data_IF_331401699999
#
_entry.id   IF_331401699999
#
_cell.length_a   1.000
_cell.length_b   1.000
_cell.length_c   1.000
_cell.angle_alpha   90.00
_cell.angle_beta   90.00
_cell.angle_gamma   90.00
#
_symmetry.space_group_name_H-M   'P 1'
#
loop_
_entity.id
_entity.type
_entity.pdbx_description
1 polymer ?
#
# COMPACT_ATOMS: atom_id res chain seq x y z
N UNK A 1 28.62 37.31 -39.75
CA UNK A 1 28.72 36.33 -40.47
C UNK A 1 28.80 35.39 -39.03
N UNK A 2 27.77 35.18 -38.11
CA UNK A 2 27.53 34.31 -37.21
C UNK A 2 27.37 32.94 -37.72
N UNK A 3 28.22 31.97 -37.05
CA UNK A 3 28.08 30.65 -37.30
C UNK A 3 27.12 30.09 -36.79
N UNK A 4 26.09 29.65 -36.86
CA UNK A 4 24.99 29.21 -35.87
C UNK A 4 25.89 27.63 -36.33
N UNK A 5 26.01 26.85 -34.94
CA UNK A 5 26.69 26.04 -34.35
C UNK A 5 25.98 24.40 -34.59
N UNK A 6 25.53 23.52 -35.89
CA UNK A 6 24.84 22.72 -36.01
C UNK A 6 24.61 21.35 -35.00
N UNK A 7 25.50 21.68 -34.09
CA UNK A 7 25.57 20.64 -33.08
C UNK A 7 24.70 21.59 -31.39
N UNK A 8 24.38 22.11 -31.69
CA UNK A 8 23.56 22.96 -30.43
C UNK A 8 22.27 22.68 -30.83
N UNK A 9 22.04 22.61 -31.85
CA UNK A 9 20.30 22.37 -32.31
C UNK A 9 19.95 20.50 -32.22
N UNK A 10 20.93 20.05 -32.14
CA UNK A 10 20.98 18.37 -32.20
C UNK A 10 20.52 18.15 -30.70
N UNK A 11 21.45 18.48 -29.70
CA UNK A 11 21.54 18.35 -28.05
C UNK A 11 20.01 19.08 -27.31
N UNK A 12 19.47 20.11 -28.44
CA UNK A 12 18.37 20.81 -27.43
C UNK A 12 17.37 19.43 -28.72
N UNK A 13 17.42 18.62 -29.68
CA UNK A 13 16.44 18.13 -30.20
C UNK A 13 15.94 16.67 -29.26
N UNK A 14 17.11 16.02 -29.06
CA UNK A 14 17.07 15.02 -28.08
C UNK A 14 16.69 15.23 -26.62
N UNK A 15 17.15 16.48 -25.92
CA UNK A 15 16.45 16.84 -24.86
C UNK A 15 14.84 16.87 -25.18
N UNK A 16 14.17 16.63 -25.96
CA UNK A 16 12.71 17.27 -25.88
C UNK A 16 11.86 15.24 -26.54
N UNK A 17 12.93 14.66 -26.54
CA UNK A 17 12.22 12.97 -26.91
C UNK A 17 11.95 12.16 -25.87
N UNK A 18 12.64 12.32 -24.77
CA UNK A 18 12.75 11.46 -23.75
C UNK A 18 11.76 11.88 -22.69
N UNK A 19 11.64 12.82 -22.43
CA UNK A 19 10.62 13.88 -20.94
C UNK A 19 9.50 12.88 -20.99
N UNK A 20 8.95 12.37 -21.76
CA UNK A 20 7.19 11.49 -21.10
C UNK A 20 7.86 9.45 -20.79
N UNK A 21 9.09 9.40 -21.20
CA UNK A 21 10.20 8.20 -20.61
C UNK A 21 10.38 7.98 -18.90
N UNK A 22 11.08 9.18 -18.77
CA UNK A 22 11.57 9.53 -17.22
C UNK A 22 10.36 9.48 -16.69
N UNK A 23 9.28 10.42 -16.44
CA UNK A 23 8.00 10.93 -15.74
C UNK A 23 7.45 9.05 -15.67
N UNK A 24 6.91 8.17 -17.01
CA UNK A 24 6.69 6.96 -16.54
C UNK A 24 7.71 6.15 -15.89
N UNK A 25 8.60 6.35 -16.03
CA UNK A 25 9.71 5.34 -15.01
C UNK A 25 9.99 5.79 -13.52
N UNK A 26 9.65 7.21 -13.46
CA UNK A 26 9.78 7.16 -11.63
C UNK A 26 8.40 6.99 -11.41
N UNK A 27 7.35 7.24 -11.72
CA UNK A 27 5.78 6.69 -11.30
C UNK A 27 6.08 4.90 -11.08
N UNK A 28 6.53 4.54 -11.96
CA UNK A 28 6.89 3.19 -11.99
C UNK A 28 7.44 2.54 -10.96
N UNK A 29 8.88 3.23 -10.56
CA UNK A 29 9.27 3.42 -9.21
C UNK A 29 8.90 3.17 -7.93
N UNK A 30 7.85 4.38 -8.21
CA UNK A 30 7.43 4.35 -6.74
C UNK A 30 6.00 4.08 -6.42
N UNK A 31 5.70 3.15 -7.67
CA UNK A 31 4.38 2.16 -7.23
C UNK A 31 5.52 0.77 -7.13
N UNK A 32 6.59 0.46 -7.42
CA UNK A 32 7.28 -0.43 -7.17
C UNK A 32 7.84 -0.61 -6.11
N UNK A 33 8.14 0.41 -5.31
CA UNK A 33 8.75 0.72 -4.33
C UNK A 33 8.05 0.98 -3.02
N UNK A 34 6.57 0.94 -3.34
CA UNK A 34 5.54 1.01 -2.34
C UNK A 34 4.75 -0.39 -2.38
N UNK A 35 4.68 -1.35 -3.11
CA UNK A 35 4.33 -2.47 -3.28
C UNK A 35 5.75 -3.32 -3.04
N UNK A 36 6.98 -2.99 -2.82
CA UNK A 36 8.43 -3.45 -1.94
C UNK A 36 8.21 -3.75 -0.33
N UNK A 37 7.52 -1.94 -0.34
CA UNK A 37 7.28 -1.82 1.42
C UNK A 37 5.98 -2.59 2.08
N UNK A 38 5.25 -2.43 1.10
CA UNK A 38 3.94 -3.72 1.28
C UNK A 38 3.89 -4.84 1.45
N UNK A 39 4.81 -5.64 0.97
CA UNK A 39 5.01 -7.19 0.71
C UNK A 39 6.41 -7.18 2.20
N UNK A 40 7.13 -6.12 2.75
CA UNK A 40 7.92 -6.42 3.83
C UNK A 40 6.99 -6.36 5.46
N UNK A 41 5.51 -5.35 4.97
CA UNK A 41 4.59 -5.70 6.12
C UNK A 41 4.18 -6.47 6.28
N UNK A 42 3.55 -7.24 5.24
CA UNK A 42 2.83 -8.35 4.97
C UNK A 42 3.63 -9.44 5.46
N UNK A 43 5.00 -9.37 4.89
CA UNK A 43 5.78 -10.61 5.73
C UNK A 43 6.13 -10.39 7.43
N UNK A 44 6.68 -9.35 7.26
CA UNK A 44 6.56 -8.80 8.99
C UNK A 44 5.37 -8.88 10.26
N UNK A 45 4.19 -8.83 9.36
CA UNK A 45 2.97 -9.07 10.16
C UNK A 45 2.56 -10.27 10.35
N UNK A 46 2.66 -11.06 9.12
CA UNK A 46 2.04 -12.34 9.14
C UNK A 46 3.45 -13.83 8.96
N UNK A 47 4.44 -13.55 8.46
CA UNK A 47 5.42 -14.87 8.33
C UNK A 47 5.61 -15.40 9.42
N UNK A 48 5.20 -15.36 10.55
CA UNK A 48 5.66 -16.45 11.70
C UNK A 48 4.25 -16.90 11.23
N UNK A 49 3.18 -16.38 11.17
CA UNK A 49 1.82 -17.45 10.63
C UNK A 49 1.72 -18.14 9.58
N UNK A 50 1.90 -17.55 8.39
CA UNK A 50 2.59 -18.71 7.12
C UNK A 50 3.31 -19.54 7.17
N UNK A 51 4.07 -19.54 7.82
CA UNK A 51 5.11 -20.40 8.64
C UNK A 51 4.41 -21.58 9.11
N UNK A 52 3.81 -21.22 10.19
CA UNK A 52 3.08 -22.08 10.56
C UNK A 52 2.28 -22.89 10.23
N UNK A 53 1.51 -22.02 9.11
CA UNK A 53 0.24 -22.26 8.48
C UNK A 53 0.92 -23.29 7.32
N UNK A 54 2.21 -23.25 6.83
CA UNK A 54 2.91 -24.21 5.99
C UNK A 54 2.55 -25.69 6.25
N UNK A 55 2.98 -25.38 7.71
CA UNK A 55 2.86 -27.59 8.53
C UNK A 55 1.83 -27.98 8.85
N UNK A 56 0.84 -26.85 8.98
CA UNK A 56 -0.34 -27.52 9.36
C UNK A 56 -1.45 -27.39 8.47
N UNK A 57 -1.87 -28.80 7.67
CA UNK A 57 -3.07 -29.19 6.90
C UNK A 57 -4.36 -28.90 6.93
N UNK A 58 -4.45 -27.92 8.13
CA UNK A 58 -5.97 -27.45 8.52
C UNK A 58 -6.05 -26.47 7.64
N UNK A 59 -7.64 -26.60 7.17
CA UNK A 59 -8.22 -25.64 5.89
C UNK A 59 -8.97 -24.50 7.03
N UNK A 60 -8.25 -23.70 7.43
CA UNK A 60 -8.74 -22.30 8.19
C UNK A 60 -9.17 -21.43 6.55
N UNK A 61 -10.27 -20.62 7.11
CA UNK A 61 -10.32 -19.73 6.18
C UNK A 61 -9.07 -18.23 5.97
N UNK A 62 -8.18 -18.77 4.74
CA UNK A 62 -7.38 -17.85 4.22
C UNK A 62 -7.64 -16.79 3.73
N UNK A 63 -9.10 -16.84 3.13
CA UNK A 63 -9.77 -15.76 2.83
C UNK A 63 -9.38 -13.95 3.43
N UNK A 64 -9.27 -14.14 4.93
CA UNK A 64 -9.33 -12.87 5.16
C UNK A 64 -7.93 -12.24 5.27
N UNK A 65 -6.48 -13.50 5.73
CA UNK A 65 -5.36 -13.12 5.14
C UNK A 65 -4.84 -12.41 3.75
N UNK A 66 -5.70 -13.07 2.47
CA UNK A 66 -6.01 -13.00 1.46
C UNK A 66 -5.86 -11.88 1.11
N UNK A 67 -7.24 -11.06 1.46
CA UNK A 67 -7.69 -10.15 1.22
C UNK A 67 -7.08 -9.36 2.00
N UNK A 68 -6.43 -8.80 3.26
CA UNK A 68 -5.84 -8.39 4.17
C UNK A 68 -4.28 -7.84 3.44
N UNK A 69 -3.51 -9.01 2.64
CA UNK A 69 -2.43 -8.55 2.11
C UNK A 69 -2.98 -8.06 0.73
N UNK A 70 -4.12 -7.95 0.02
CA UNK A 70 -4.31 -7.18 -1.35
C UNK A 70 -4.50 -5.88 -0.63
N UNK A 71 -5.23 -5.75 0.39
CA UNK A 71 -5.69 -4.37 0.70
C UNK A 71 -4.08 -3.30 1.33
N UNK A 72 -3.48 -4.27 1.54
CA UNK A 72 -1.67 -3.46 2.40
C UNK A 72 -1.27 -3.34 1.03
N UNK A 73 -0.81 -4.41 -0.06
CA UNK A 73 -0.41 -3.77 -1.13
C UNK A 73 -1.60 -2.69 -2.13
N UNK A 74 -2.26 -2.34 -2.01
CA UNK A 74 -3.12 -1.75 -2.68
C UNK A 74 -2.53 -0.30 -2.24
N UNK A 75 -2.96 -0.37 -0.81
CA UNK A 75 -2.59 1.21 0.10
C UNK A 75 -1.25 1.23 -0.38
N UNK A 76 0.05 0.51 0.27
CA UNK A 76 1.23 1.04 -0.11
C UNK A 76 1.32 1.16 -1.63
N UNK A 77 1.16 0.49 -2.37
CA UNK A 77 0.87 1.13 -3.87
C UNK A 77 0.84 2.01 -4.41
N UNK A 78 -0.45 2.54 -3.53
CA UNK A 78 -1.20 3.83 -3.90
C UNK A 78 -0.20 5.16 -3.55
N UNK A 79 0.23 4.86 -2.32
CA UNK A 79 0.93 5.76 -1.51
C UNK A 79 2.68 5.83 -2.20
N UNK A 80 2.85 4.81 -2.46
CA UNK A 80 4.14 4.86 -3.47
C UNK A 80 3.97 5.56 -4.85
N UNK A 81 2.51 5.58 -5.50
CA UNK A 81 1.94 6.19 -6.97
C UNK A 81 2.15 7.82 -6.79
N UNK A 82 1.36 8.37 -5.16
CA UNK A 82 1.21 9.14 -4.60
C UNK A 82 2.32 10.27 -4.46
N UNK A 83 3.98 9.60 -3.44
CA UNK A 83 5.15 9.81 -3.44
C UNK A 83 5.81 10.25 -5.14
N UNK A 84 5.34 9.39 -5.71
CA UNK A 84 6.36 9.25 -6.83
C UNK A 84 5.16 10.76 -8.15
N UNK A 85 4.30 10.84 -7.74
CA UNK A 85 3.21 11.84 -8.65
C UNK A 85 3.84 13.39 -7.33
N UNK A 86 3.66 13.23 -6.20
CA UNK A 86 3.87 14.17 -5.35
C UNK A 86 5.47 15.18 -5.45
N UNK A 87 5.92 15.90 -5.68
CA UNK A 87 7.22 16.58 -5.83
C UNK A 87 7.36 17.27 -4.69
N UNK A 88 6.10 17.08 -3.51
CA UNK A 88 6.53 18.18 -1.88
C UNK A 88 6.62 17.23 -1.06
N UNK A 89 8.08 17.15 -0.57
CA UNK A 89 8.36 16.38 1.02
C UNK A 89 6.90 15.29 2.12
N UNK A 90 6.43 16.97 1.91
CA UNK A 90 5.47 16.95 2.96
C UNK A 90 4.25 16.29 2.90
N UNK A 91 3.64 16.57 1.55
CA UNK A 91 2.71 15.21 0.99
C UNK A 91 3.34 13.85 1.35
N UNK A 92 4.40 13.46 0.85
CA UNK A 92 4.72 12.28 1.01
C UNK A 92 4.67 11.75 2.73
N UNK A 93 5.36 12.67 3.14
CA UNK A 93 5.31 12.39 4.56
C UNK A 93 4.00 12.11 5.12
N UNK A 94 3.11 13.09 4.91
CA UNK A 94 1.72 12.88 5.85
C UNK A 94 0.95 11.93 4.72
N UNK A 95 1.25 11.28 3.67
CA UNK A 95 0.61 10.33 2.76
C UNK A 95 1.29 8.74 3.44
N UNK A 96 2.61 9.02 4.03
CA UNK A 96 2.92 7.58 4.62
C UNK A 96 2.43 7.59 6.20
N UNK A 97 2.44 8.97 6.52
CA UNK A 97 1.84 8.65 7.93
C UNK A 97 0.39 8.04 8.00
N UNK A 98 -0.69 8.48 7.33
CA UNK A 98 -1.84 7.85 7.19
C UNK A 98 -1.81 6.62 6.17
N UNK A 99 -1.41 6.06 5.59
CA UNK A 99 -0.96 4.61 5.46
C UNK A 99 -0.62 3.83 6.66
N UNK A 100 0.46 4.15 7.41
CA UNK A 100 0.71 3.48 8.61
C UNK A 100 -0.57 3.07 9.59
N UNK A 101 -1.21 4.18 9.65
CA UNK A 101 -2.58 3.99 10.56
C UNK A 101 -3.45 3.49 9.88
N UNK A 102 -3.61 3.63 8.79
CA UNK A 102 -4.33 2.51 8.31
C UNK A 102 -4.16 1.13 8.09
N UNK A 103 -2.88 1.03 7.78
CA UNK A 103 -2.07 -0.35 7.83
C UNK A 103 -2.18 -1.08 9.08
N UNK A 104 -2.27 -0.41 9.98
CA UNK A 104 -2.42 -1.18 11.60
C UNK A 104 -3.68 -1.10 11.97
N UNK A 105 -4.82 -0.58 11.38
CA UNK A 105 -5.77 -1.01 11.60
C UNK A 105 -6.46 -2.05 10.86
N UNK A 106 -5.91 -2.45 9.80
CA UNK A 106 -6.32 -3.80 8.82
C UNK A 106 -5.68 -4.53 9.16
N UNK A 107 -4.50 -4.55 10.01
CA UNK A 107 -3.32 -5.58 10.55
C UNK A 107 -4.41 -5.88 11.65
N UNK A 108 -4.66 -4.94 12.68
CA UNK A 108 -5.46 -5.26 14.09
C UNK A 108 -7.14 -6.23 13.58
N UNK A 109 -7.45 -5.87 12.54
CA UNK A 109 -8.51 -6.49 11.70
C UNK A 109 -8.92 -7.40 10.80
N UNK A 110 -7.64 -7.71 10.45
CA UNK A 110 -7.59 -8.64 9.66
C UNK A 110 -8.76 -9.88 9.51
N UNK A 111 -9.03 -10.20 10.58
CA UNK A 111 -9.85 -11.94 10.41
C UNK A 111 -11.14 -11.72 10.44
N UNK A 112 -11.41 -10.53 11.33
CA UNK A 112 -13.57 -10.55 11.64
C UNK A 112 -13.80 -9.45 10.93
N UNK A 113 -13.08 -8.14 10.45
CA UNK A 113 -13.58 -6.70 10.25
C UNK A 113 -13.91 -7.36 8.72
N UNK A 114 -12.97 -7.78 8.30
CA UNK A 114 -12.68 -7.90 6.88
C UNK A 114 -13.93 -9.19 5.92
N UNK A 115 -13.72 -10.87 6.69
CA UNK A 115 -14.62 -11.15 6.45
C UNK A 115 -16.03 -10.40 6.62
N UNK A 116 -16.49 -9.69 7.74
CA UNK A 116 -17.61 -9.28 7.77
C UNK A 116 -18.03 -8.20 6.32
N UNK A 117 -16.98 -7.83 5.68
CA UNK A 117 -17.16 -6.19 4.73
C UNK A 117 -17.02 -7.41 3.64
N UNK A 118 -16.01 -8.55 3.21
CA UNK A 118 -16.54 -9.42 2.01
C UNK A 118 -17.77 -10.05 1.96
N UNK A 119 -18.65 -10.53 3.14
CA UNK A 119 -19.69 -10.61 2.92
C UNK A 119 -20.41 -9.36 2.73
N UNK A 120 -20.25 -8.59 3.10
CA UNK A 120 -21.24 -7.07 2.79
C UNK A 120 -21.18 -6.83 1.18
N UNK A 121 -19.97 -7.01 0.52
CA UNK A 121 -19.61 -7.26 -1.07
C UNK A 121 -20.42 -7.87 -1.69
N UNK A 122 -20.48 -9.47 -1.16
CA UNK A 122 -21.09 -10.06 -2.26
C UNK A 122 -22.86 -10.47 -1.70
N UNK A 123 -23.36 -9.85 -0.53
CA UNK A 123 -24.34 -9.89 -0.69
C UNK A 123 -24.98 -8.47 0.24
N UNK A 124 -26.00 -7.71 -0.71
CA UNK A 124 -26.38 -6.63 0.28
C UNK A 124 -27.35 -6.76 1.18
N UNK A 125 -28.00 -7.88 1.32
CA UNK A 125 -28.71 -8.29 2.69
C UNK A 125 -27.91 -8.30 3.95
N UNK A 126 -26.72 -8.66 4.27
CA UNK A 126 -26.19 -8.68 5.51
C UNK A 126 -25.39 -7.29 5.62
N UNK A 127 -25.79 -6.28 4.91
CA UNK A 127 -24.98 -4.74 5.46
C UNK A 127 -25.68 -4.75 7.06
N UNK A 128 -25.22 -3.94 7.35
CA UNK A 128 -25.43 -3.66 9.11
C UNK A 128 -25.35 -4.49 9.84
N UNK A 129 -25.07 -6.23 9.40
CA UNK A 129 -25.07 -7.15 10.64
C UNK A 129 -23.41 -7.58 10.76
N UNK A 130 -23.24 -7.72 12.21
CA UNK A 130 -22.14 -7.94 12.52
C UNK A 130 -21.84 -9.42 12.46
N UNK A 131 -21.84 -10.00 11.25
CA UNK A 131 -21.18 -11.65 11.31
C UNK A 131 -20.03 -12.10 12.11
N UNK A 132 -18.86 -11.50 12.13
CA UNK A 132 -18.10 -12.11 13.12
C UNK A 132 -17.71 -10.60 13.70
N UNK A 133 -18.13 -10.86 15.10
CA UNK A 133 -18.20 -9.76 16.10
C UNK A 133 -16.60 -9.60 16.54
N UNK A 134 -16.02 -7.96 16.48
CA UNK A 134 -14.68 -7.75 16.83
C UNK A 134 -14.57 -7.86 18.26
N UNK A 135 -14.12 -8.79 18.65
CA UNK A 135 -13.91 -9.18 19.82
C UNK A 135 -13.16 -8.06 20.90
N UNK A 136 -12.91 -6.34 20.61
CA UNK A 136 -11.83 -5.57 21.21
C UNK A 136 -12.32 -4.54 20.59
N UNK A 137 -13.05 -3.51 21.34
CA UNK A 137 -13.11 -2.01 20.92
C UNK A 137 -11.30 -1.33 21.06
N UNK A 138 -10.22 -1.49 20.41
CA UNK A 138 -9.47 -0.95 20.31
C UNK A 138 -9.47 0.86 19.90
N UNK A 139 -9.46 2.04 21.09
CA UNK A 139 -9.14 3.05 20.78
C UNK A 139 -8.32 3.49 20.06
N UNK A 140 -8.85 4.85 18.76
CA UNK A 140 -8.08 5.23 17.90
C UNK A 140 -6.87 5.32 18.29
N UNK A 141 -6.56 5.96 19.27
CA UNK A 141 -5.13 6.45 19.61
C UNK A 141 -4.04 5.38 19.67
N UNK A 142 -4.96 4.20 20.18
CA UNK A 142 -4.06 2.72 19.96
C UNK A 142 -3.02 2.65 18.58
N UNK A 143 -4.05 2.95 17.14
CA UNK A 143 -3.56 2.79 16.10
C UNK A 143 -2.83 3.93 15.64
N UNK A 144 -3.09 5.18 15.51
CA UNK A 144 -1.91 6.47 15.75
C UNK A 144 -0.68 5.56 16.04
N UNK A 145 -0.58 5.31 17.56
CA UNK A 145 0.30 5.40 18.03
C UNK A 145 1.51 3.61 17.30
N UNK A 146 0.69 2.90 17.22
CA UNK A 146 1.26 1.72 16.10
C UNK A 146 1.75 1.92 14.70
N UNK A 147 0.96 3.16 14.29
CA UNK A 147 0.99 3.45 13.23
C UNK A 147 2.42 3.88 12.75
N UNK A 148 3.09 5.26 14.14
CA UNK A 148 4.26 5.82 14.38
C UNK A 148 4.79 5.12 14.62
N UNK A 149 4.59 3.51 15.25
CA UNK A 149 6.04 2.75 15.81
C UNK A 149 6.32 2.61 14.72
N UNK A 150 5.29 1.76 13.53
CA UNK A 150 6.06 1.20 12.43
C UNK A 150 6.46 2.09 11.27
N UNK A 151 6.78 3.63 11.27
CA UNK A 151 7.38 4.24 11.02
C UNK A 151 9.03 4.97 11.61
N UNK A 152 9.23 4.41 12.77
CA UNK A 152 10.42 4.97 13.21
C UNK A 152 11.23 3.06 13.09
#
# INVERSE_FOLDING_TARGET
>A
MATTNPLMKQDNLEAWGDEPAHERLRIWLGILNGLFIGAAVILGAWGPEFYRLADLSVARPYNGLVMSSLLILFVCGLVGWLTAVGRKFWLTLLSWIAAAVILTILIANTATALQTTAIWLADRRFWGFSIYPATTAVPFVTYVFGGLFMML
#
